data_IF_574344070156
#
_entry.id   IF_574344070156
#
_cell.length_a   1.000
_cell.length_b   1.000
_cell.length_c   1.000
_cell.angle_alpha   90.00
_cell.angle_beta   90.00
_cell.angle_gamma   90.00
#
_symmetry.space_group_name_H-M   'P 1'
#
loop_
_entity.id
_entity.type
_entity.pdbx_description
1 polymer ?
#
# COMPACT_ATOMS: atom_id res chain seq x y z
N UNK A 1 0.18 15.80 -1.60
CA UNK A 1 0.66 16.14 -0.30
C UNK A 1 0.40 14.90 0.44
N UNK A 2 1.36 14.28 0.38
CA UNK A 2 0.99 12.65 1.38
C UNK A 2 0.52 11.60 0.86
N UNK A 3 1.34 11.06 0.12
CA UNK A 3 1.67 9.58 -0.30
C UNK A 3 2.03 8.86 0.72
N UNK A 4 1.53 7.89 1.17
CA UNK A 4 1.28 7.18 1.98
C UNK A 4 2.87 6.44 2.29
N UNK A 5 3.09 6.00 3.47
CA UNK A 5 4.26 5.38 3.55
C UNK A 5 4.39 3.90 2.95
N UNK A 6 5.64 3.90 1.73
CA UNK A 6 5.58 2.64 0.84
C UNK A 6 6.49 1.75 1.59
N UNK A 7 5.96 0.99 2.37
CA UNK A 7 6.52 -0.39 3.11
C UNK A 7 6.23 -0.82 1.41
N UNK A 8 7.81 -0.70 0.88
CA UNK A 8 7.35 -1.61 -0.56
C UNK A 8 7.67 -3.25 0.39
N UNK A 9 7.03 -3.94 0.38
CA UNK A 9 6.45 -5.17 0.86
C UNK A 9 7.39 -6.35 -0.56
N UNK A 10 9.05 -6.17 0.40
CA UNK A 10 9.45 -7.28 -0.57
C UNK A 10 9.21 -8.75 -0.62
N UNK A 11 9.00 -8.96 -1.85
CA UNK A 11 8.38 -10.40 -1.87
C UNK A 11 9.39 -11.51 -1.35
N UNK A 12 8.96 -12.53 -0.47
CA UNK A 12 10.01 -13.49 -0.07
C UNK A 12 10.23 -14.22 -0.83
N UNK A 13 11.13 -14.51 -1.36
CA UNK A 13 11.19 -15.69 -2.74
C UNK A 13 12.03 -16.90 -2.23
N UNK A 14 10.84 -17.76 -1.97
CA UNK A 14 11.54 -18.83 -1.59
C UNK A 14 11.84 -20.02 -2.50
N UNK A 15 13.32 -20.45 -2.95
CA UNK A 15 13.69 -21.01 -3.56
C UNK A 15 13.48 -22.88 -3.73
N UNK A 16 12.77 -23.49 -4.86
CA UNK A 16 12.59 -24.83 -4.87
C UNK A 16 12.90 -24.59 -6.16
N UNK A 17 13.75 -25.92 -7.01
CA UNK A 17 14.33 -26.70 -7.24
C UNK A 17 15.73 -26.61 -7.92
N UNK A 18 16.86 -26.95 -7.57
CA UNK A 18 17.98 -28.27 -7.68
C UNK A 18 19.39 -27.96 -7.57
N UNK A 19 19.64 -27.00 -6.64
CA UNK A 19 20.83 -27.37 -5.90
C UNK A 19 21.18 -26.83 -4.68
N UNK A 20 21.47 -27.40 -3.87
CA UNK A 20 22.10 -27.46 -2.13
C UNK A 20 22.54 -25.88 -2.28
N UNK A 21 21.85 -25.34 -2.05
CA UNK A 21 22.48 -23.82 -1.61
C UNK A 21 21.32 -23.58 -0.53
N UNK A 22 21.96 -23.14 1.05
CA UNK A 22 21.13 -22.87 1.87
C UNK A 22 20.60 -21.56 2.43
N UNK A 23 19.60 -20.85 2.82
CA UNK A 23 18.89 -19.80 2.78
C UNK A 23 19.61 -18.72 3.30
N UNK A 24 19.45 -17.36 2.89
CA UNK A 24 19.71 -16.09 3.49
C UNK A 24 19.91 -15.87 4.76
N UNK A 25 21.15 -16.18 5.07
CA UNK A 25 22.03 -16.08 6.80
C UNK A 25 21.94 -14.69 7.07
N UNK A 26 21.93 -14.25 7.82
CA UNK A 26 22.02 -12.82 8.61
C UNK A 26 22.47 -13.35 9.56
N UNK A 27 24.04 -12.76 10.19
CA UNK A 27 25.05 -13.63 11.41
C UNK A 27 24.36 -12.80 12.81
N UNK A 28 23.11 -12.90 13.64
CA UNK A 28 22.99 -12.98 14.70
C UNK A 28 23.51 -13.44 15.18
N UNK A 29 25.07 -13.06 15.80
CA UNK A 29 26.12 -14.11 17.05
C UNK A 29 26.49 -14.94 16.82
N UNK A 30 27.23 -15.29 15.36
CA UNK A 30 28.14 -16.28 15.22
C UNK A 30 27.33 -17.62 14.50
N UNK A 31 25.66 -17.43 14.55
CA UNK A 31 24.97 -18.81 13.95
C UNK A 31 24.41 -18.19 13.18
N UNK A 32 23.87 -18.89 11.50
CA UNK A 32 23.79 -18.49 10.22
C UNK A 32 21.74 -18.32 10.52
N UNK A 33 21.85 -16.97 10.47
CA UNK A 33 20.07 -17.29 10.90
C UNK A 33 19.20 -16.64 9.02
N UNK A 34 18.24 -17.53 8.90
CA UNK A 34 17.21 -16.98 7.86
C UNK A 34 16.82 -15.70 8.26
N UNK A 35 16.36 -14.95 7.47
CA UNK A 35 16.67 -13.57 7.17
C UNK A 35 14.52 -13.48 7.34
N UNK A 36 14.29 -14.49 6.37
CA UNK A 36 13.09 -14.41 6.66
C UNK A 36 12.10 -14.77 7.89
N UNK A 37 12.48 -16.12 8.31
CA UNK A 37 12.21 -16.45 9.15
C UNK A 37 12.38 -15.49 10.93
N UNK A 38 13.42 -14.59 10.69
CA UNK A 38 14.07 -13.98 12.11
C UNK A 38 13.68 -12.38 11.86
N UNK A 39 13.66 -11.60 10.14
CA UNK A 39 13.07 -10.47 10.31
C UNK A 39 11.89 -10.30 9.70
N UNK A 40 11.19 -11.17 8.68
CA UNK A 40 10.16 -10.80 7.85
C UNK A 40 9.02 -11.16 8.47
N UNK A 41 9.26 -12.64 9.05
CA UNK A 41 7.97 -12.80 9.36
C UNK A 41 7.43 -12.50 10.71
N UNK A 42 8.57 -11.96 11.86
CA UNK A 42 8.15 -11.20 13.06
C UNK A 42 7.67 -9.57 12.81
N UNK A 43 7.91 -8.98 11.82
CA UNK A 43 8.00 -7.53 11.64
C UNK A 43 6.71 -7.54 11.13
N UNK A 44 6.70 -8.64 9.78
CA UNK A 44 4.88 -8.50 9.12
C UNK A 44 3.71 -9.08 10.08
N UNK A 45 4.01 -9.85 11.08
CA UNK A 45 2.82 -10.40 12.00
C UNK A 45 2.72 -9.45 12.99
N UNK A 46 4.04 -8.88 13.48
CA UNK A 46 3.77 -7.91 14.62
C UNK A 46 2.84 -6.69 13.68
N UNK A 47 2.84 -6.15 12.45
CA UNK A 47 1.93 -5.34 11.84
C UNK A 47 0.62 -5.86 11.35
N UNK A 48 -0.16 -7.08 11.64
CA UNK A 48 -0.86 -7.44 11.91
C UNK A 48 -1.20 -7.74 10.21
N UNK A 49 0.00 -8.09 9.05
CA UNK A 49 0.19 -8.35 7.58
C UNK A 49 0.32 -9.70 7.91
N UNK A 50 -0.27 -10.84 6.90
CA UNK A 50 -0.88 -11.81 6.17
C UNK A 50 0.68 -12.40 5.75
N UNK A 51 1.38 -13.24 6.31
CA UNK A 51 3.34 -13.29 5.25
C UNK A 51 2.81 -13.54 4.08
N UNK A 52 3.66 -13.88 3.25
CA UNK A 52 3.43 -14.10 1.89
C UNK A 52 3.96 -15.78 1.98
N UNK A 53 2.87 -16.66 0.88
CA UNK A 53 2.79 -17.74 0.80
C UNK A 53 3.90 -18.16 -0.44
N UNK A 54 3.58 -17.37 -1.59
CA UNK A 54 3.74 -17.29 -3.14
C UNK A 54 5.11 -17.13 -2.87
N UNK A 55 5.83 -18.19 -3.72
CA UNK A 55 7.41 -18.34 -4.22
C UNK A 55 7.17 -17.98 -5.54
N UNK A 56 7.88 -17.20 -6.43
CA UNK A 56 8.25 -17.16 -8.05
C UNK A 56 9.69 -17.50 -8.25
N UNK A 57 10.09 -18.11 -9.09
CA UNK A 57 11.36 -18.57 -9.95
C UNK A 57 12.59 -17.41 -10.49
N UNK A 58 13.17 -16.81 -10.20
CA UNK A 58 14.26 -16.06 -10.19
C UNK A 58 13.84 -15.69 -11.58
N UNK A 59 14.25 -16.74 -12.73
CA UNK A 59 13.89 -16.10 -14.14
C UNK A 59 12.67 -15.92 -14.60
N UNK A 60 11.78 -16.52 -13.70
CA UNK A 60 9.92 -15.32 -14.04
C UNK A 60 10.45 -14.25 -13.52
N UNK A 61 10.67 -13.86 -12.33
CA UNK A 61 10.87 -12.65 -11.48
C UNK A 61 11.98 -11.40 -12.50
N UNK A 62 12.81 -11.62 -13.24
CA UNK A 62 13.59 -10.94 -14.10
C UNK A 62 13.17 -10.79 -15.43
N UNK A 63 11.85 -11.65 -15.55
CA UNK A 63 11.03 -11.36 -16.94
C UNK A 63 10.48 -9.95 -16.75
N UNK A 64 9.42 -10.25 -15.66
CA UNK A 64 8.62 -9.16 -14.66
C UNK A 64 9.57 -8.10 -14.30
N UNK A 65 10.64 -8.04 -13.94
CA UNK A 65 11.52 -6.91 -13.47
C UNK A 65 12.01 -6.44 -14.57
N UNK A 66 11.96 -7.01 -15.69
CA UNK A 66 12.39 -6.15 -16.71
C UNK A 66 11.49 -5.33 -17.66
N UNK A 67 10.02 -5.85 -17.18
CA UNK A 67 9.10 -5.08 -18.14
C UNK A 67 8.72 -4.12 -16.99
N UNK A 68 8.85 -4.31 -16.10
CA UNK A 68 8.75 -2.95 -15.11
C UNK A 68 9.61 -1.61 -15.15
N UNK A 69 10.43 -2.39 -15.40
CA UNK A 69 12.29 -1.26 -16.05
C UNK A 69 11.67 -0.83 -17.17
N UNK A 70 10.90 -1.32 -18.16
CA UNK A 70 10.66 -0.62 -19.04
C UNK A 70 9.35 0.21 -19.06
N UNK A 71 8.50 0.04 -18.34
CA UNK A 71 7.56 0.72 -17.81
C UNK A 71 8.14 1.83 -16.73
N UNK A 72 9.05 1.63 -16.34
CA UNK A 72 9.56 3.34 -15.49
C UNK A 72 10.70 3.76 -16.51
N UNK A 73 11.26 3.42 -17.30
CA UNK A 73 11.75 4.27 -18.27
C UNK A 73 10.77 5.03 -18.96
N UNK A 74 9.54 3.89 -19.18
CA UNK A 74 8.43 5.28 -20.11
C UNK A 74 7.49 6.80 -19.35
N UNK A 75 8.14 6.36 -18.09
CA UNK A 75 7.48 7.31 -16.82
C UNK A 75 8.41 7.74 -16.26
N UNK A 76 9.75 7.68 -16.69
CA UNK A 76 11.10 8.29 -15.93
C UNK A 76 10.92 10.06 -15.60
N UNK A 77 10.11 10.87 -16.50
CA UNK A 77 10.71 12.31 -16.24
C UNK A 77 9.06 12.54 -15.31
N UNK A 78 8.81 11.99 -14.30
CA UNK A 78 7.48 12.27 -13.67
C UNK A 78 7.86 10.98 -12.30
N UNK A 79 9.12 10.30 -12.58
CA UNK A 79 9.74 9.56 -11.30
C UNK A 79 10.48 10.19 -10.41
N UNK A 80 10.51 11.86 -10.73
CA UNK A 80 11.32 12.86 -9.77
C UNK A 80 9.77 13.17 -8.72
N UNK A 81 8.78 13.25 -9.45
CA UNK A 81 7.27 13.29 -8.85
C UNK A 81 7.09 12.37 -7.74
N UNK A 82 6.70 13.03 -6.44
CA UNK A 82 6.59 12.49 -5.05
C UNK A 82 5.04 11.85 -5.44
N UNK A 83 4.16 11.69 -6.86
CA UNK A 83 3.04 10.98 -6.64
C UNK A 83 3.11 9.56 -7.38
N UNK A 84 4.46 9.71 -7.88
CA UNK A 84 4.80 8.35 -9.09
C UNK A 84 5.40 6.96 -8.20
N UNK A 85 4.92 5.95 -7.99
CA UNK A 85 5.76 4.72 -7.35
C UNK A 85 7.20 4.59 -7.99
N UNK A 86 8.09 4.51 -7.06
CA UNK A 86 9.26 3.93 -7.20
C UNK A 86 9.20 2.66 -7.57
N UNK A 87 10.38 2.48 -8.82
CA UNK A 87 10.20 1.01 -9.77
C UNK A 87 9.67 -0.52 -8.77
N UNK A 88 8.46 -1.01 -8.99
CA UNK A 88 8.18 -1.61 -8.33
C UNK A 88 9.18 -2.97 -8.12
N UNK A 89 9.97 -3.74 -9.18
CA UNK A 89 11.29 -4.63 -9.31
C UNK A 89 11.86 -4.04 -10.23
N UNK A 90 13.58 -3.82 -9.74
CA UNK A 90 14.32 -3.80 -10.54
C UNK A 90 14.93 -4.77 -11.10
N UNK A 91 16.04 -5.41 -12.14
CA UNK A 91 16.57 -6.66 -12.69
C UNK A 91 18.18 -6.49 -11.36
N UNK A 92 18.18 -5.31 -10.67
CA UNK A 92 18.77 -5.03 -10.09
C UNK A 92 18.94 -5.78 -8.16
N UNK A 93 17.45 -5.36 -7.77
CA UNK A 93 17.10 -5.95 -7.08
C UNK A 93 16.93 -7.19 -7.22
N UNK A 94 16.34 -7.85 -8.01
CA UNK A 94 16.09 -9.58 -8.16
C UNK A 94 17.37 -9.81 -8.22
N UNK A 95 18.67 -9.69 -8.80
CA UNK A 95 20.05 -10.13 -8.63
C UNK A 95 20.43 -9.97 -7.58
N UNK A 96 20.17 -8.84 -6.63
CA UNK A 96 20.66 -8.89 -5.08
C UNK A 96 20.32 -9.23 -4.36
N UNK A 97 18.80 -9.94 -4.75
CA UNK A 97 17.82 -10.83 -3.60
C UNK A 97 18.34 -12.50 -3.60
N UNK A 98 18.78 -12.38 -5.22
CA UNK A 98 18.90 -14.14 -5.78
C UNK A 98 20.24 -15.02 -5.06
N UNK A 99 20.65 -13.99 -4.80
CA UNK A 99 22.26 -14.23 -4.51
C UNK A 99 22.07 -14.75 -2.82
N UNK A 100 22.56 -15.08 -2.51
CA UNK A 100 22.36 -15.55 -0.70
C UNK A 100 24.02 -14.62 0.31
N UNK A 101 23.49 -13.61 0.52
CA UNK A 101 24.70 -12.57 0.74
C UNK A 101 25.13 -13.30 2.57
N UNK A 102 26.13 -13.58 2.62
CA UNK A 102 26.43 -14.32 3.96
C UNK A 102 27.77 -12.98 4.38
N UNK A 103 27.00 -12.64 5.68
CA UNK A 103 28.07 -11.74 6.85
C UNK A 103 28.83 -12.65 7.70
N UNK A 104 30.22 -12.82 7.84
CA UNK A 104 30.34 -13.05 9.10
C UNK A 104 30.91 -11.75 9.86
N UNK A 105 30.01 -12.16 11.20
CA UNK A 105 30.28 -11.11 12.42
C UNK A 105 31.82 -11.06 13.39
N UNK A 106 32.39 -11.99 13.13
CA UNK A 106 33.73 -12.79 13.70
C UNK A 106 34.70 -11.57 12.32
N UNK A 107 34.89 -11.94 10.86
CA UNK A 107 35.33 -11.15 10.10
C UNK A 107 35.35 -9.93 10.00
N UNK A 108 33.97 -9.69 10.08
CA UNK A 108 33.83 -7.83 10.36
C UNK A 108 34.71 -7.29 11.77
N UNK A 109 34.12 -7.90 12.84
CA UNK A 109 35.28 -7.80 14.09
C UNK A 109 36.71 -7.66 14.12
N UNK A 110 37.35 -8.63 13.90
CA UNK A 110 38.31 -9.21 13.22
C UNK A 110 39.20 -7.91 12.28
N UNK A 111 38.65 -7.63 11.12
CA UNK A 111 39.18 -7.12 10.21
C UNK A 111 38.63 -5.41 9.87
N UNK A 112 37.67 -5.53 10.75
CA UNK A 112 37.06 -3.87 10.64
C UNK A 112 37.01 -2.94 12.09
N UNK A 113 37.22 -4.18 12.82
CA UNK A 113 36.84 -3.83 14.32
C UNK A 113 35.69 -3.07 14.73
N UNK A 114 34.69 -4.15 14.06
CA UNK A 114 33.53 -4.00 14.05
C UNK A 114 32.67 -4.22 15.59
N UNK A 115 31.85 -3.33 16.44
CA UNK A 115 31.21 -3.75 18.03
C UNK A 115 30.09 -3.11 17.28
N UNK A 116 29.08 -4.50 17.76
CA UNK A 116 27.36 -4.04 17.47
C UNK A 116 27.21 -2.85 18.48
N UNK A 117 26.56 -2.07 18.32
CA UNK A 117 25.83 -0.93 19.06
C UNK A 117 24.84 -1.36 20.19
N UNK A 118 24.14 -2.74 19.43
CA UNK A 118 23.03 -2.97 19.89
C UNK A 118 22.41 -4.71 19.73
N UNK A 119 22.19 -5.22 20.72
CA UNK A 119 21.54 -6.76 19.79
C UNK A 119 20.93 -6.85 19.21
N UNK A 120 21.00 -8.11 18.27
CA UNK A 120 19.77 -7.95 17.05
C UNK A 120 18.26 -8.31 17.57
N UNK A 121 18.49 -8.81 18.52
CA UNK A 121 16.63 -8.55 19.22
C UNK A 121 16.52 -7.12 19.72
N UNK A 122 17.28 -6.54 19.84
CA UNK A 122 16.94 -5.36 20.45
C UNK A 122 16.57 -4.56 19.05
N UNK A 123 17.33 -4.57 17.80
CA UNK A 123 17.35 -3.87 16.82
C UNK A 123 16.26 -4.22 16.35
N UNK A 124 15.44 -5.44 15.79
CA UNK A 124 14.60 -5.73 15.71
C UNK A 124 13.30 -5.32 16.44
N UNK A 125 13.64 -5.49 17.68
CA UNK A 125 12.18 -4.84 18.41
C UNK A 125 11.89 -3.16 18.10
N UNK A 126 13.31 -2.36 18.32
CA UNK A 126 13.27 -1.21 17.18
C UNK A 126 12.69 -0.72 15.83
N UNK A 127 13.30 -1.74 15.40
CA UNK A 127 12.14 -1.72 14.07
C UNK A 127 11.08 -1.90 14.08
N UNK A 128 10.48 -2.99 14.85
CA UNK A 128 8.77 -3.06 15.07
C UNK A 128 7.98 -1.97 15.55
N UNK A 129 8.83 -1.24 16.78
CA UNK A 129 8.28 -0.18 17.30
C UNK A 129 8.13 0.90 16.24
N UNK A 130 9.14 1.21 15.56
CA UNK A 130 9.34 2.28 14.22
C UNK A 130 8.24 1.90 13.25
N UNK A 131 8.02 1.07 13.19
CA UNK A 131 7.18 0.64 12.18
C UNK A 131 5.37 0.70 12.40
N UNK A 132 5.23 -0.04 13.89
CA UNK A 132 4.03 0.38 14.16
C UNK A 132 3.80 1.93 14.29
N UNK A 133 4.64 2.30 15.21
CA UNK A 133 4.32 4.11 15.30
C UNK A 133 3.84 5.10 14.11
N UNK A 134 4.83 4.48 12.71
CA UNK A 134 4.68 4.63 11.10
C UNK A 134 3.28 4.58 11.19
N UNK A 135 2.56 3.33 11.27
CA UNK A 135 1.29 3.13 10.45
C UNK A 135 0.79 3.70 11.31
N UNK A 136 0.72 3.95 12.68
CA UNK A 136 -0.53 4.38 13.34
C UNK A 136 -0.80 6.13 12.89
N UNK A 137 0.66 6.51 12.49
CA UNK A 137 0.77 7.85 11.74
C UNK A 137 -0.30 8.15 10.54
N UNK A 138 -0.41 6.72 9.73
CA UNK A 138 -1.21 6.48 8.37
C UNK A 138 -2.41 6.34 8.68
N UNK A 139 -3.22 6.81 7.41
CA UNK A 139 -4.81 6.44 7.50
C UNK A 139 -5.03 5.07 6.53
N UNK A 140 -5.70 4.35 6.99
CA UNK A 140 -5.82 3.18 6.12
C UNK A 140 -6.64 3.52 4.78
N UNK A 141 -6.17 3.20 3.38
CA UNK A 141 -6.82 3.40 2.55
C UNK A 141 -7.37 2.25 1.86
N UNK A 142 -8.91 3.13 1.24
CA UNK A 142 -9.30 1.43 0.69
C UNK A 142 -9.10 0.76 -1.02
N UNK A 143 -9.31 0.08 -1.12
CA UNK A 143 -8.44 -0.65 -2.62
C UNK A 143 -9.31 0.72 -3.68
N UNK A 144 -8.07 0.54 -4.09
CA UNK A 144 -7.81 1.51 -5.28
C UNK A 144 -8.82 1.04 -6.51
N UNK A 145 -10.04 0.25 -6.41
CA UNK A 145 -10.82 -0.19 -7.35
C UNK A 145 -12.30 0.56 -7.07
N UNK A 146 -12.35 1.08 -5.43
CA UNK A 146 -13.24 1.58 -4.44
C UNK A 146 -13.01 3.16 -5.18
N UNK A 147 -11.57 3.98 -5.37
CA UNK A 147 -11.65 5.22 -5.75
C UNK A 147 -11.83 5.61 -7.32
N UNK A 148 -11.57 4.53 -8.43
CA UNK A 148 -11.71 4.47 -9.58
C UNK A 148 -13.37 4.41 -9.56
N UNK A 149 -14.11 3.33 -9.10
CA UNK A 149 -15.60 3.36 -9.24
C UNK A 149 -16.28 4.61 -8.59
N UNK A 150 -15.93 4.70 -7.57
CA UNK A 150 -16.75 6.22 -7.09
C UNK A 150 -16.72 7.47 -7.73
N UNK A 151 -15.24 8.04 -8.17
CA UNK A 151 -14.94 9.12 -8.57
C UNK A 151 -16.26 9.10 -9.82
N UNK A 152 -15.34 7.76 -10.55
CA UNK A 152 -16.03 7.52 -12.04
C UNK A 152 -17.26 8.06 -12.22
N UNK A 153 -18.06 7.13 -10.95
CA UNK A 153 -19.42 7.06 -11.05
C UNK A 153 -20.13 8.70 -10.32
N UNK A 154 -19.19 9.23 -9.45
CA UNK A 154 -19.75 10.41 -8.93
C UNK A 154 -19.77 11.65 -9.91
N UNK A 155 -18.34 11.46 -10.71
CA UNK A 155 -18.47 12.11 -12.39
C UNK A 155 -19.42 12.04 -13.29
N UNK A 156 -19.72 10.75 -13.39
CA UNK A 156 -20.32 10.42 -14.29
C UNK A 156 -22.01 10.70 -14.05
N UNK A 157 -22.53 10.99 -12.57
CA UNK A 157 -23.68 11.46 -12.27
C UNK A 157 -23.67 13.11 -12.63
N UNK A 158 -22.53 13.91 -12.12
CA UNK A 158 -22.65 15.13 -12.06
C UNK A 158 -22.78 15.31 -13.66
N UNK A 159 -21.95 14.79 -14.62
CA UNK A 159 -22.00 14.62 -16.44
C UNK A 159 -23.19 15.05 -16.30
N UNK A 160 -23.99 13.87 -16.18
CA UNK A 160 -25.37 13.02 -16.80
C UNK A 160 -26.75 14.50 -16.47
N UNK A 161 -25.89 14.88 -15.50
CA UNK A 161 -26.94 15.64 -14.39
C UNK A 161 -27.17 17.26 -14.87
N UNK A 162 -25.93 17.79 -15.04
CA UNK A 162 -25.93 19.07 -15.02
C UNK A 162 -25.03 19.66 -16.50
N UNK A 163 -23.71 18.90 -17.12
CA UNK A 163 -23.29 19.30 -18.10
C UNK A 163 -24.27 18.71 -19.51
N UNK A 164 -23.64 20.08 -20.28
CA UNK A 164 -24.36 19.76 -21.75
C UNK A 164 -24.32 18.36 -22.93
N UNK A 165 -24.63 18.11 -23.50
CA UNK A 165 -24.49 16.70 -24.81
C UNK A 165 -23.05 16.52 -25.17
N UNK A 166 -22.07 16.11 -24.87
CA UNK A 166 -20.89 16.29 -24.99
C UNK A 166 -20.91 14.87 -26.12
N UNK A 167 -20.65 15.13 -27.36
CA UNK A 167 -21.07 14.44 -28.52
C UNK A 167 -20.00 12.84 -28.43
N UNK A 168 -19.03 12.82 -27.31
CA UNK A 168 -18.29 11.60 -27.54
C UNK A 168 -18.95 10.83 -26.25
N UNK A 169 -19.36 11.60 -25.27
CA UNK A 169 -19.95 10.73 -24.05
C UNK A 169 -21.86 10.98 -24.12
N UNK A 170 -22.65 10.69 -25.08
CA UNK A 170 -23.87 10.93 -25.29
C UNK A 170 -24.41 9.03 -24.94
N UNK A 171 -23.81 8.46 -25.30
CA UNK A 171 -24.10 7.06 -24.43
C UNK A 171 -24.13 7.07 -23.15
N UNK A 172 -23.61 7.85 -22.29
CA UNK A 172 -23.63 7.46 -21.26
C UNK A 172 -24.72 8.13 -20.10
N UNK A 173 -25.25 9.18 -21.15
CA UNK A 173 -26.72 10.17 -20.17
C UNK A 173 -27.59 8.96 -21.28
N UNK A 174 -27.95 8.56 -22.21
CA UNK A 174 -28.68 7.62 -22.51
C UNK A 174 -28.82 6.14 -21.79
N UNK A 175 -27.80 6.11 -20.75
CA UNK A 175 -27.65 4.75 -19.80
C UNK A 175 -27.89 5.33 -18.63
N UNK A 176 -27.72 6.24 -17.82
CA UNK A 176 -28.32 7.05 -17.13
C UNK A 176 -29.71 7.45 -17.20
N UNK A 177 -30.29 7.76 -18.80
CA UNK A 177 -31.50 8.06 -18.59
C UNK A 177 -32.58 6.49 -18.35
N UNK A 178 -32.30 5.82 -19.18
CA UNK A 178 -33.00 4.41 -18.91
C UNK A 178 -32.63 4.22 -17.34
N UNK A 179 -31.72 4.32 -16.45
CA UNK A 179 -31.53 3.57 -15.49
C UNK A 179 -32.67 4.21 -14.20
N UNK A 180 -32.42 5.80 -14.64
CA UNK A 180 -33.31 6.86 -13.61
C UNK A 180 -34.62 7.42 -13.95
N UNK A 181 -34.58 7.07 -15.21
CA UNK A 181 -35.78 7.52 -16.58
C UNK A 181 -36.17 8.99 -16.47
N UNK A 182 -35.43 9.86 -15.70
CA UNK A 182 -35.38 11.29 -16.02
C UNK A 182 -34.51 12.21 -15.07
N UNK A 183 -34.14 13.04 -16.10
CA UNK A 183 -33.21 14.57 -15.49
C UNK A 183 -33.17 14.56 -14.19
N UNK A 184 -34.85 14.82 -13.40
CA UNK A 184 -34.75 15.33 -12.39
C UNK A 184 -34.40 13.98 -11.46
N UNK A 185 -34.63 12.56 -11.61
CA UNK A 185 -34.19 11.45 -10.46
C UNK A 185 -32.68 11.56 -10.49
N UNK A 186 -32.20 11.82 -11.45
CA UNK A 186 -30.87 11.77 -11.91
C UNK A 186 -29.85 12.61 -10.78
N UNK A 187 -30.37 13.84 -10.97
CA UNK A 187 -30.06 15.41 -10.07
C UNK A 187 -30.33 15.02 -8.37
N UNK A 188 -31.54 14.25 -8.19
CA UNK A 188 -31.89 13.40 -6.69
C UNK A 188 -30.79 13.02 -6.40
N UNK A 189 -30.61 11.80 -6.99
CA UNK A 189 -29.80 10.61 -6.93
C UNK A 189 -28.62 11.01 -6.30
N UNK A 190 -27.43 12.14 -7.14
CA UNK A 190 -27.06 12.87 -7.45
C UNK A 190 -26.42 13.56 -5.64
N UNK A 191 -27.83 14.19 -5.48
CA UNK A 191 -27.63 15.08 -4.22
C UNK A 191 -28.16 14.14 -2.96
N UNK A 192 -28.40 13.34 -3.51
CA UNK A 192 -28.39 12.33 -2.04
C UNK A 192 -27.24 11.66 -1.82
N UNK A 193 -26.69 11.03 -3.14
CA UNK A 193 -25.42 10.81 -2.86
C UNK A 193 -24.11 11.71 -1.99
N UNK A 194 -24.34 13.10 -2.70
CA UNK A 194 -23.18 14.00 -2.00
C UNK A 194 -23.76 14.29 -0.45
N UNK A 195 -25.05 14.10 -0.34
CA UNK A 195 -25.68 14.11 1.01
C UNK A 195 -24.93 12.93 2.17
N UNK A 196 -25.14 11.80 1.98
CA UNK A 196 -25.08 10.82 1.83
C UNK A 196 -23.22 11.10 2.41
N UNK A 197 -22.43 11.45 1.61
CA UNK A 197 -21.03 11.42 1.71
C UNK A 197 -20.66 12.50 3.04
N UNK A 198 -21.40 13.33 2.43
CA UNK A 198 -21.11 14.29 3.95
C UNK A 198 -21.36 13.79 4.97
N UNK A 199 -22.74 13.44 5.09
CA UNK A 199 -23.42 13.04 6.21
C UNK A 199 -22.27 11.65 7.16
N UNK A 200 -21.72 11.13 6.04
CA UNK A 200 -21.24 9.65 6.65
C UNK A 200 -19.89 10.72 7.32
N UNK A 201 -18.90 11.46 6.44
CA UNK A 201 -17.79 11.97 6.57
C UNK A 201 -17.98 12.98 7.87
N UNK A 202 -19.14 13.59 8.46
CA UNK A 202 -19.08 14.52 9.81
C UNK A 202 -19.29 12.92 10.75
N UNK A 203 -19.85 12.18 10.71
CA UNK A 203 -20.18 11.11 11.92
C UNK A 203 -18.24 10.63 12.08
N UNK A 204 -17.88 10.46 10.80
CA UNK A 204 -16.35 9.68 11.08
C UNK A 204 -15.46 11.42 11.79
N UNK A 205 -15.59 12.30 11.27
CA UNK A 205 -15.32 13.64 11.79
C UNK A 205 -15.05 13.71 13.33
N UNK A 206 -16.58 13.68 13.79
CA UNK A 206 -17.07 13.70 15.24
C UNK A 206 -16.21 12.59 15.82
N UNK A 207 -16.02 10.81 15.44
CA UNK A 207 -15.95 9.92 16.14
C UNK A 207 -14.36 9.98 16.49
N UNK A 208 -13.69 10.39 15.00
CA UNK A 208 -12.18 10.40 14.89
C UNK A 208 -11.58 11.40 15.79
N UNK A 209 -12.17 12.85 15.94
CA UNK A 209 -12.04 13.55 17.20
C UNK A 209 -11.76 13.16 18.38
N UNK A 210 -12.14 12.04 18.63
CA UNK A 210 -12.09 11.19 19.96
C UNK A 210 -10.97 10.30 19.94
N UNK A 211 -10.88 9.30 19.23
CA UNK A 211 -10.51 7.98 19.02
C UNK A 211 -9.26 8.01 18.33
N UNK A 212 -8.72 8.77 17.14
CA UNK A 212 -7.90 8.92 16.49
C UNK A 212 -7.85 10.85 16.42
N UNK A 213 -7.30 11.72 17.29
CA UNK A 213 -7.38 12.98 17.06
C UNK A 213 -6.62 13.04 15.96
N UNK A 214 -5.24 12.76 15.37
CA UNK A 214 -3.94 12.95 15.22
C UNK A 214 -4.61 12.63 13.63
N UNK A 215 -5.20 11.79 13.13
CA UNK A 215 -5.71 11.55 11.80
C UNK A 215 -7.56 11.90 11.35
N UNK A 216 -7.71 12.37 11.86
CA UNK A 216 -9.32 13.03 12.27
C UNK A 216 -9.71 13.90 10.72
N UNK A 217 -9.19 14.81 10.60
CA UNK A 217 -8.87 15.86 9.00
C UNK A 217 -8.42 14.87 8.22
N UNK A 218 -7.57 13.71 7.95
CA UNK A 218 -7.75 12.91 6.70
C UNK A 218 -8.87 11.80 6.59
N UNK A 219 -9.21 11.24 7.71
CA UNK A 219 -10.63 10.20 7.70
C UNK A 219 -11.38 10.86 7.05
N UNK A 220 -11.73 12.52 7.36
CA UNK A 220 -13.24 13.28 6.64
C UNK A 220 -12.67 13.44 5.40
N UNK A 221 -11.35 14.03 4.85
CA UNK A 221 -11.32 13.98 3.63
C UNK A 221 -11.59 12.57 2.52
N UNK A 222 -10.82 11.71 3.22
CA UNK A 222 -11.18 10.25 2.72
C UNK A 222 -12.90 10.16 2.37
N UNK A 223 -13.26 10.26 3.55
CA UNK A 223 -14.49 10.03 3.58
C UNK A 223 -15.70 10.90 2.61
N UNK A 224 -15.54 12.08 2.42
CA UNK A 224 -15.79 12.99 1.31
C UNK A 224 -16.14 12.70 -0.02
N UNK A 225 -14.46 11.85 -0.21
CA UNK A 225 -14.44 11.26 -1.95
C UNK A 225 -14.92 9.74 -1.74
N UNK A 226 -14.84 9.24 -0.82
CA UNK A 226 -15.30 7.67 -0.92
C UNK A 226 -16.32 7.11 -0.38
N UNK A 227 -16.98 7.89 0.75
CA UNK A 227 -18.40 7.40 1.67
C UNK A 227 -17.91 6.00 2.33
N UNK A 228 -18.84 5.40 2.13
CA UNK A 228 -18.50 3.67 2.91
C UNK A 228 -17.80 3.50 2.87
N UNK A 229 -16.96 2.87 2.08
CA UNK A 229 -15.47 1.93 2.18
C UNK A 229 -14.54 2.95 3.10
N UNK A 230 -14.55 4.11 3.34
CA UNK A 230 -13.80 4.77 4.30
C UNK A 230 -14.60 4.67 6.02
N UNK A 231 -15.57 4.76 5.63
CA UNK A 231 -16.23 4.68 7.10
C UNK A 231 -16.13 3.58 7.45
N UNK A 232 -15.87 2.18 6.52
CA UNK A 232 -15.97 1.09 6.91
C UNK A 232 -14.35 0.91 7.71
N UNK A 233 -13.30 1.27 7.34
CA UNK A 233 -12.27 1.08 7.44
C UNK A 233 -11.98 2.26 9.13
N UNK A 234 -12.44 3.31 9.00
CA UNK A 234 -12.18 3.81 10.04
C UNK A 234 -12.62 2.88 11.11
N UNK A 235 -14.42 2.42 11.26
CA UNK A 235 -14.93 1.70 11.96
C UNK A 235 -14.14 0.36 12.43
N UNK A 236 -13.52 -0.32 11.38
CA UNK A 236 -12.74 -1.28 12.11
C UNK A 236 -11.67 -0.81 13.07
N UNK A 237 -11.24 0.05 12.66
CA UNK A 237 -9.76 0.72 13.10
C UNK A 237 -10.09 1.28 14.67
N UNK A 238 -11.62 1.78 14.81
CA UNK A 238 -11.66 2.21 16.09
C UNK A 238 -12.50 1.10 17.06
N UNK A 239 -12.17 -0.38 16.15
CA UNK A 239 -12.34 -1.24 16.83
C UNK A 239 -11.36 -1.99 17.82
N UNK A 240 -9.86 -1.62 17.19
CA UNK A 240 -9.14 -2.25 17.60
C UNK A 240 -7.98 -0.99 18.63
N UNK A 241 -8.52 0.47 18.83
CA UNK A 241 -8.56 1.08 20.16
C UNK A 241 -9.53 0.71 21.16
#
# INVERSE_FOLDING_TARGET
SSFGGKMVISIAFDYVEERKVPPCFLACQGSPVNTYDFIIVPLLKSLAYDVPKISINVSHTLLLSRFFWLISMLIYPWLKHQWVPGPLILPAEVFKIGVTHYFSYLKAREELGYVPMVSPQEGLSMTIAYWKERKRREIDRPHILYWISIIAGMSALFYAAYLPLLQPLRWLNFLHLLVFRSLSNIRLVFWLAVAAHFGEAIYVLLKARRLDPANARGWFLQTVILGFPSTNLFNKRARQV
#
